data_IF_989756308637
#
_entry.id   IF_989756308637
#
_cell.length_a   1.000
_cell.length_b   1.000
_cell.length_c   1.000
_cell.angle_alpha   90.00
_cell.angle_beta   90.00
_cell.angle_gamma   90.00
#
_symmetry.space_group_name_H-M   'P 1'
#
loop_
_entity.id
_entity.type
_entity.pdbx_description
1 polymer ?
#
# COMPACT_ATOMS: atom_id res chain seq x y z
N UNK A 1 25.95 -13.81 8.76
CA UNK A 1 25.89 -12.45 8.57
C UNK A 1 25.40 -12.18 7.19
N UNK A 2 23.97 -11.52 6.74
CA UNK A 2 23.66 -11.11 5.66
C UNK A 2 23.94 -10.64 4.78
N UNK A 3 24.74 -10.57 3.60
CA UNK A 3 24.97 -9.14 3.16
C UNK A 3 23.81 -8.35 2.39
N UNK A 4 23.59 -7.35 2.65
CA UNK A 4 22.70 -6.49 2.01
C UNK A 4 23.16 -6.58 0.44
N UNK A 5 21.60 -6.79 -0.59
CA UNK A 5 21.66 -6.62 -1.38
C UNK A 5 20.81 -5.77 -2.22
N UNK A 6 20.89 -4.73 -2.75
CA UNK A 6 19.76 -3.56 -3.62
C UNK A 6 19.67 -4.73 -4.83
N UNK A 7 18.71 -4.51 -5.05
CA UNK A 7 17.76 -5.36 -5.54
C UNK A 7 16.72 -4.66 -6.78
N UNK A 8 16.38 -3.22 -6.07
CA UNK A 8 15.69 -1.80 -7.09
C UNK A 8 16.59 -0.97 -6.26
N UNK A 9 17.31 -0.10 -7.17
CA UNK A 9 17.49 1.14 -6.66
C UNK A 9 16.50 2.63 -6.68
N UNK A 10 16.68 3.60 -6.71
CA UNK A 10 16.35 4.93 -6.51
C UNK A 10 15.07 4.80 -8.65
N UNK A 11 16.35 4.72 -8.98
CA UNK A 11 15.63 4.33 -10.66
C UNK A 11 14.68 3.28 -10.65
N UNK A 12 14.83 2.52 -10.40
CA UNK A 12 13.86 1.49 -10.37
C UNK A 12 12.68 1.60 -9.82
N UNK A 13 12.67 1.81 -8.13
CA UNK A 13 11.93 2.12 -7.38
C UNK A 13 10.76 3.89 -8.38
N UNK A 14 11.42 4.03 -9.54
CA UNK A 14 10.83 5.36 -9.76
C UNK A 14 10.16 5.00 -10.88
N UNK A 15 10.80 3.85 -11.91
CA UNK A 15 10.31 3.77 -13.23
C UNK A 15 8.87 2.73 -13.03
N UNK A 16 9.01 1.66 -11.44
CA UNK A 16 8.13 0.92 -11.03
C UNK A 16 6.82 1.96 -10.67
N UNK A 17 7.15 3.04 -10.34
CA UNK A 17 5.80 3.95 -9.71
C UNK A 17 4.75 4.20 -11.11
N UNK A 18 6.01 4.52 -11.89
CA UNK A 18 5.45 5.50 -13.22
C UNK A 18 4.52 4.48 -13.72
N UNK A 19 4.93 2.91 -13.79
CA UNK A 19 4.46 1.64 -14.70
C UNK A 19 3.04 1.43 -13.52
N UNK A 20 3.08 1.35 -12.09
CA UNK A 20 1.88 1.17 -11.71
C UNK A 20 0.99 2.15 -11.98
N UNK A 21 1.41 3.22 -11.67
CA UNK A 21 0.92 4.00 -11.92
C UNK A 21 -0.62 4.41 -13.28
N UNK A 22 0.30 3.77 -14.54
CA UNK A 22 -0.31 3.30 -15.46
C UNK A 22 -1.31 1.94 -16.09
N UNK A 23 -1.13 1.17 -14.88
CA UNK A 23 -1.63 -0.08 -14.80
C UNK A 23 -3.11 0.33 -13.89
N UNK A 24 -2.70 1.30 -13.28
CA UNK A 24 -4.03 1.71 -11.95
C UNK A 24 -4.88 2.71 -12.54
N UNK A 25 -4.18 3.65 -13.45
CA UNK A 25 -5.35 4.29 -14.71
C UNK A 25 -6.12 3.37 -15.44
N UNK A 26 -5.11 2.58 -15.97
CA UNK A 26 -6.04 1.58 -17.08
C UNK A 26 -6.69 0.70 -16.58
N UNK A 27 -6.71 0.14 -15.55
CA UNK A 27 -7.22 -1.41 -14.89
C UNK A 27 -8.57 -0.08 -13.97
N UNK A 28 -8.29 1.08 -13.95
CA UNK A 28 -9.98 1.78 -13.20
C UNK A 28 -10.72 2.64 -14.06
N UNK A 29 -10.59 2.60 -15.64
CA UNK A 29 -10.80 3.50 -16.55
C UNK A 29 -12.30 3.55 -16.20
N UNK A 30 -12.91 4.60 -16.19
CA UNK A 30 -14.27 5.33 -15.98
C UNK A 30 -14.77 5.07 -14.75
N UNK A 31 -13.88 4.38 -13.49
CA UNK A 31 -14.38 4.15 -12.32
C UNK A 31 -13.33 5.69 -11.44
N UNK A 32 -14.22 6.04 -10.11
CA UNK A 32 -13.36 6.41 -9.53
C UNK A 32 -12.37 6.06 -8.31
N UNK A 33 -10.95 6.22 -8.27
CA UNK A 33 -9.97 5.85 -7.39
C UNK A 33 -9.56 6.64 -6.25
N UNK A 34 -8.55 5.92 -5.18
CA UNK A 34 -8.30 6.85 -3.87
C UNK A 34 -7.32 6.13 -4.04
N UNK A 35 -5.86 6.92 -3.31
CA UNK A 35 -4.99 6.07 -2.88
C UNK A 35 -5.24 6.14 -1.33
N UNK A 36 -4.58 4.59 -0.63
CA UNK A 36 -4.29 5.07 0.72
C UNK A 36 -3.19 4.30 1.11
N UNK A 37 -1.98 5.25 1.78
CA UNK A 37 -0.83 4.33 1.97
C UNK A 37 -0.85 3.73 3.49
N UNK A 38 -0.50 2.56 3.54
CA UNK A 38 0.25 1.84 4.88
C UNK A 38 1.46 2.41 5.84
N UNK A 39 0.70 2.72 6.45
CA UNK A 39 2.39 3.89 7.33
C UNK A 39 3.63 2.72 7.78
N UNK A 40 4.78 2.82 7.65
CA UNK A 40 4.89 4.25 7.39
C UNK A 40 5.41 4.18 5.70
N UNK A 41 6.10 2.90 5.29
CA UNK A 41 7.08 3.36 3.99
C UNK A 41 5.82 3.29 3.17
N UNK A 42 4.45 2.87 2.73
CA UNK A 42 3.53 3.03 1.60
C UNK A 42 3.09 4.06 1.91
N UNK A 43 2.93 4.81 2.82
CA UNK A 43 2.17 5.92 2.84
C UNK A 43 2.95 7.04 2.40
N UNK A 44 4.42 7.13 2.36
CA UNK A 44 5.88 7.78 1.16
C UNK A 44 5.19 7.08 -0.10
N UNK A 45 5.27 5.98 -0.72
CA UNK A 45 4.86 5.36 -1.67
C UNK A 45 3.48 6.01 -2.31
N UNK A 46 2.66 5.97 -1.60
CA UNK A 46 1.22 6.56 -2.17
C UNK A 46 1.18 7.96 -2.36
N UNK A 47 2.33 8.45 -1.77
CA UNK A 47 2.56 10.25 -2.30
C UNK A 47 3.03 10.41 -3.49
N UNK A 48 4.07 9.40 -3.66
CA UNK A 48 4.78 9.68 -5.07
C UNK A 48 3.64 9.38 -6.14
N UNK A 49 2.65 7.76 -5.75
CA UNK A 49 1.77 7.29 -6.58
C UNK A 49 1.05 7.73 -7.26
N UNK A 50 0.08 8.69 -5.91
CA UNK A 50 -1.03 9.91 -6.06
C UNK A 50 -0.42 10.69 -7.17
N UNK A 51 0.62 11.93 -6.96
CA UNK A 51 1.17 12.76 -8.18
C UNK A 51 1.74 12.32 -9.19
N UNK A 52 1.55 10.46 -9.79
CA UNK A 52 1.72 10.34 -10.92
C UNK A 52 0.43 10.01 -11.66
N UNK A 53 -0.24 9.57 -10.36
CA UNK A 53 -1.72 9.24 -11.20
C UNK A 53 -2.43 10.57 -11.31
N UNK A 54 -2.88 12.04 -10.76
CA UNK A 54 -3.29 12.68 -10.53
C UNK A 54 -2.85 13.45 -12.29
N UNK A 55 -1.41 13.55 -12.21
CA UNK A 55 -1.06 13.89 -13.49
C UNK A 55 -1.34 13.13 -14.70
N UNK A 56 -1.75 11.42 -14.66
CA UNK A 56 -2.21 10.74 -15.82
C UNK A 56 -4.11 11.09 -15.88
N UNK A 57 -4.95 11.39 -14.97
CA UNK A 57 -6.12 12.12 -15.17
C UNK A 57 -6.31 13.44 -15.40
N UNK A 58 -5.23 14.12 -14.94
CA UNK A 58 -5.61 15.52 -15.12
C UNK A 58 -6.28 15.32 -14.19
N UNK A 59 -6.19 15.19 -12.92
CA UNK A 59 -7.69 15.75 -12.13
C UNK A 59 -6.94 15.35 -10.70
N UNK A 60 -7.56 15.89 -9.39
CA UNK A 60 -6.88 15.35 -8.27
C UNK A 60 -7.88 13.73 -7.66
N UNK A 61 -7.19 13.36 -7.09
CA UNK A 61 -7.94 11.94 -6.79
C UNK A 61 -7.48 12.10 -4.90
N UNK A 62 -8.90 11.55 -4.03
CA UNK A 62 -8.16 11.84 -2.71
C UNK A 62 -7.04 10.75 -2.55
N UNK A 63 -6.26 11.02 -1.79
CA UNK A 63 -5.08 10.31 -1.01
C UNK A 63 -5.16 10.36 0.76
N UNK A 64 -5.22 9.01 0.83
CA UNK A 64 -5.14 8.95 2.58
C UNK A 64 -4.05 8.23 2.98
N UNK A 65 -3.60 8.13 4.10
CA UNK A 65 -3.30 6.97 4.80
C UNK A 65 -4.02 6.22 6.32
N UNK A 66 -3.33 5.29 6.39
CA UNK A 66 -3.84 4.00 7.26
C UNK A 66 -2.58 3.83 8.31
N UNK A 67 -2.41 3.62 9.47
CA UNK A 67 -1.91 3.86 10.43
C UNK A 67 -2.63 2.12 11.38
N UNK A 68 -1.49 0.82 10.61
CA UNK A 68 -2.44 -0.45 11.52
C UNK A 68 -1.79 -0.67 12.86
N UNK A 69 -1.38 -0.28 13.45
CA UNK A 69 -0.68 -0.21 14.98
C UNK A 69 -1.77 -0.71 16.07
N UNK A 70 -2.51 -0.93 15.72
CA UNK A 70 -4.10 -1.53 16.62
C UNK A 70 -4.26 -2.59 15.70
N UNK A 71 -4.47 -2.99 14.77
CA UNK A 71 -5.14 -3.78 13.96
C UNK A 71 -4.36 -4.96 13.71
N UNK A 72 -3.21 -5.07 13.98
CA UNK A 72 -1.89 -6.42 13.90
C UNK A 72 -2.30 -7.26 14.32
N UNK A 73 -1.95 -8.42 14.09
CA UNK A 73 -2.21 -9.98 14.83
C UNK A 73 -1.38 -9.59 16.08
N UNK A 74 -0.07 -9.63 16.18
CA UNK A 74 0.54 -9.79 17.08
C UNK A 74 0.99 -8.33 18.34
N UNK A 75 -0.14 -8.15 18.08
CA UNK A 75 -0.72 -7.00 18.94
C UNK A 75 -1.31 -7.50 19.98
N UNK A 76 -0.99 -7.86 21.68
CA UNK A 76 -1.89 -8.17 22.87
C UNK A 76 -2.65 -7.15 23.55
N UNK A 77 -3.86 -7.57 23.17
CA UNK A 77 -5.01 -7.58 24.38
C UNK A 77 -5.85 -5.60 24.61
N UNK A 78 -4.59 -5.01 24.53
CA UNK A 78 -5.10 -3.86 25.06
C UNK A 78 -5.23 -3.17 23.25
N UNK A 79 -6.46 -2.72 23.15
CA UNK A 79 -7.05 -1.90 21.93
C UNK A 79 -6.95 -0.52 22.29
N UNK A 80 -6.28 0.37 22.26
CA UNK A 80 -6.43 1.68 22.74
C UNK A 80 -7.29 2.26 21.79
N UNK A 81 -8.06 3.09 21.21
CA UNK A 81 -8.88 3.61 20.73
C UNK A 81 -8.23 4.33 19.70
N UNK A 82 -8.93 3.07 18.71
CA UNK A 82 -8.22 3.46 17.41
C UNK A 82 -8.41 5.18 16.28
N UNK A 83 -9.14 5.60 17.30
CA UNK A 83 -8.59 7.36 16.86
C UNK A 83 -7.52 8.13 17.29
N UNK A 84 -6.53 7.49 18.53
CA UNK A 84 -5.50 7.88 18.75
C UNK A 84 -4.37 8.09 17.97
N UNK A 85 -4.14 7.30 16.81
CA UNK A 85 -3.38 7.51 16.02
C UNK A 85 -3.97 7.18 14.38
N UNK A 86 -4.93 8.79 14.58
CA UNK A 86 -5.48 8.83 13.64
C UNK A 86 -4.71 8.40 12.16
N UNK A 87 -5.66 7.29 11.15
CA UNK A 87 -5.36 7.45 9.99
C UNK A 87 -6.10 8.88 9.19
N UNK A 88 -5.92 8.43 8.07
CA UNK A 88 -6.46 10.31 7.77
C UNK A 88 -7.20 9.96 6.17
N UNK A 89 -8.18 9.70 6.25
CA UNK A 89 -9.47 9.24 5.34
C UNK A 89 -10.27 10.48 5.70
N UNK A 90 -10.02 11.63 4.47
CA UNK A 90 -11.32 12.66 4.33
C UNK A 90 -11.75 12.62 3.03
N UNK A 91 -12.08 11.60 2.84
CA UNK A 91 -13.02 11.75 2.00
C UNK A 91 -14.23 9.82 1.82
N UNK A 92 -14.99 10.06 1.22
CA UNK A 92 -16.07 8.73 1.13
C UNK A 92 -15.58 7.95 0.35
N UNK A 93 -15.74 6.99 1.33
CA UNK A 93 -14.93 5.69 0.79
C UNK A 93 -15.82 4.88 -0.57
N UNK A 94 -17.27 5.10 0.15
CA UNK A 94 -18.23 4.22 -0.39
C UNK A 94 -18.22 4.54 -2.53
N UNK A 95 -17.50 5.99 -2.56
CA UNK A 95 -17.87 6.29 -4.05
C UNK A 95 -16.25 5.98 -4.71
N UNK A 96 -15.77 5.24 -3.99
CA UNK A 96 -14.38 4.82 -4.80
C UNK A 96 -13.70 3.53 -4.46
N UNK A 97 -13.08 2.89 -5.88
CA UNK A 97 -12.02 2.33 -5.66
C UNK A 97 -10.86 2.42 -4.72
N UNK A 98 -10.49 1.94 -3.31
CA UNK A 98 -9.22 2.26 -2.81
C UNK A 98 -8.32 1.12 -3.15
N UNK A 99 -6.75 2.13 -3.41
CA UNK A 99 -6.04 1.37 -4.06
C UNK A 99 -5.18 1.24 -2.78
N UNK A 100 -5.06 0.28 -1.41
CA UNK A 100 -3.83 0.14 -1.02
C UNK A 100 -2.61 0.14 -1.53
N UNK A 101 -1.58 1.15 -0.70
CA UNK A 101 -0.09 1.05 -1.09
C UNK A 101 0.74 0.43 -0.08
N UNK A 102 1.21 -0.48 -0.30
CA UNK A 102 2.50 -0.58 0.71
C UNK A 102 3.97 -1.49 -0.23
N UNK A 103 4.97 -1.29 0.60
CA UNK A 103 5.92 -1.51 0.11
C UNK A 103 6.46 -2.99 -0.13
N UNK A 104 6.25 -3.71 1.36
CA UNK A 104 6.56 -5.10 0.43
C UNK A 104 5.40 -6.24 1.13
N UNK A 105 5.15 -6.85 0.24
CA UNK A 105 4.17 -8.12 0.77
C UNK A 105 5.11 -9.29 1.23
N UNK A 106 4.54 -9.53 2.31
CA UNK A 106 4.86 -10.85 2.74
C UNK A 106 3.73 -12.04 2.97
N UNK A 107 3.20 -11.92 4.12
CA UNK A 107 2.47 -13.23 4.91
C UNK A 107 0.98 -12.64 4.20
N UNK A 108 0.68 -11.24 4.03
CA UNK A 108 -0.46 -10.59 4.14
C UNK A 108 -0.85 -10.18 5.09
N UNK A 109 -0.83 -10.10 6.43
CA UNK A 109 -1.10 -9.93 7.69
C UNK A 109 -1.31 -8.59 8.22
N UNK A 110 -0.60 -7.70 7.25
CA UNK A 110 0.00 -5.87 7.12
C UNK A 110 -1.44 -5.48 6.37
N UNK A 111 -1.87 -6.06 5.23
CA UNK A 111 -2.92 -5.95 4.50
C UNK A 111 -4.49 -6.32 5.03
N UNK A 112 -3.94 -7.42 5.49
CA UNK A 112 -5.47 -7.79 6.47
C UNK A 112 -5.70 -6.69 7.48
N UNK A 113 -5.11 -5.86 7.74
CA UNK A 113 -4.73 -5.09 8.96
C UNK A 113 -5.44 -3.41 8.61
N UNK A 114 -4.87 -3.75 6.86
CA UNK A 114 -5.12 -2.45 6.50
C UNK A 114 -6.41 -2.31 6.20
N UNK A 115 -6.95 -3.65 5.70
CA UNK A 115 -8.16 -3.88 5.20
C UNK A 115 -9.39 -3.45 7.07
N UNK A 116 -9.33 -3.93 7.58
CA UNK A 116 -9.87 -3.80 8.68
C UNK A 116 -10.11 -2.58 9.32
N UNK A 117 -9.28 -2.05 9.09
CA UNK A 117 -8.73 -0.13 9.76
C UNK A 117 -9.47 0.25 8.71
N UNK A 118 -9.63 0.06 7.22
CA UNK A 118 -10.35 0.61 6.24
C UNK A 118 -11.93 0.85 6.21
N UNK A 119 -12.12 -0.16 6.54
CA UNK A 119 -14.06 -0.62 6.71
C UNK A 119 -14.51 0.12 8.19
N UNK A 120 -13.28 0.41 9.14
CA UNK A 120 -13.88 1.32 10.30
C UNK A 120 -13.98 2.63 9.87
N UNK A 121 -14.01 3.06 8.96
CA UNK A 121 -14.15 4.32 8.64
C UNK A 121 -14.79 4.19 7.26
N UNK A 122 -16.07 3.37 6.81
CA UNK A 122 -16.35 3.04 5.71
C UNK A 122 -16.33 1.55 4.97
N UNK A 123 -17.24 1.38 3.76
CA UNK A 123 -17.35 0.73 2.94
C UNK A 123 -16.91 1.15 1.36
N UNK A 124 -15.68 0.95 1.11
CA UNK A 124 -15.56 0.79 -0.28
C UNK A 124 -16.04 0.44 -1.05
N UNK A 125 -16.02 1.10 -2.65
CA UNK A 125 -16.92 0.33 -3.76
C UNK A 125 -15.94 -0.77 -4.00
N UNK A 126 -14.67 -1.07 -3.95
CA UNK A 126 -13.73 -1.88 -4.35
C UNK A 126 -12.51 -1.33 -3.53
N UNK A 127 -11.92 -2.88 -3.09
CA UNK A 127 -10.33 -2.67 -2.53
C UNK A 127 -9.58 -3.10 -3.27
N UNK A 128 -8.02 -2.21 -4.08
CA UNK A 128 -7.14 -3.20 -4.68
C UNK A 128 -5.81 -3.01 -3.96
N UNK A 129 -4.97 -3.46 -4.34
CA UNK A 129 -3.69 -3.48 -3.45
C UNK A 129 -2.43 -3.65 -4.37
N UNK A 130 -1.61 -2.13 -4.36
CA UNK A 130 -0.34 -1.84 -5.06
C UNK A 130 1.17 -2.28 -4.15
N UNK A 131 1.91 -3.37 -4.39
CA UNK A 131 3.48 -3.36 -3.46
C UNK A 131 4.41 -2.99 -4.63
N UNK A 132 4.96 -2.47 -3.91
CA UNK A 132 6.46 -2.60 -5.04
C UNK A 132 7.58 -3.49 -4.86
N UNK A 133 6.82 -4.63 -3.86
CA UNK A 133 7.82 -5.72 -3.82
C UNK A 133 7.37 -7.00 -3.20
N UNK A 134 7.02 -8.22 -3.94
CA UNK A 134 5.86 -9.35 -3.18
C UNK A 134 7.49 -10.19 -3.15
N UNK A 135 7.51 -10.73 -1.58
CA UNK A 135 8.78 -11.82 -1.44
C UNK A 135 7.78 -13.23 -1.08
N UNK A 136 6.93 -13.35 -1.72
CA UNK A 136 6.24 -14.64 -1.42
C UNK A 136 6.08 -15.01 0.00
N UNK A 137 5.92 -16.17 0.37
CA UNK A 137 5.57 -16.91 1.90
C UNK A 137 3.94 -16.24 2.44
N UNK A 138 3.22 -16.21 1.57
CA UNK A 138 1.81 -16.44 2.13
C UNK A 138 1.49 -17.00 3.18
N UNK A 139 0.12 -16.29 4.35
CA UNK A 139 -0.16 -16.55 5.05
C UNK A 139 -1.67 -16.83 4.54
N UNK A 140 -2.28 -15.59 4.30
CA UNK A 140 -3.35 -15.65 3.72
C UNK A 140 -3.33 -15.09 2.45
N UNK A 141 -5.28 -15.71 1.97
CA UNK A 141 -4.95 -15.95 0.63
C UNK A 141 -5.31 -14.33 -0.15
N UNK A 142 -4.02 -13.15 -0.39
CA UNK A 142 -4.23 -12.21 -0.65
C UNK A 142 -3.11 -12.20 -1.37
N UNK A 143 -3.87 -11.20 -2.71
CA UNK A 143 -2.69 -10.94 -3.70
C UNK A 143 -2.53 -10.15 -4.12
N UNK A 144 -1.67 -8.73 -4.54
CA UNK A 144 -1.26 -7.72 -5.02
C UNK A 144 -2.31 -7.65 -6.09
N UNK A 145 -2.65 -6.66 -6.52
CA UNK A 145 -3.76 -6.34 -8.21
C UNK A 145 -2.12 -5.05 -9.18
N UNK A 146 -1.56 -4.66 -8.05
CA UNK A 146 -0.21 -4.31 -8.80
C UNK A 146 0.74 -4.58 -8.02
N UNK A 147 2.28 -4.76 -8.74
CA UNK A 147 3.20 -5.39 -8.20
C UNK A 147 4.58 -5.10 -9.23
N UNK A 148 5.34 -4.19 -8.20
CA UNK A 148 6.85 -3.55 -9.08
C UNK A 148 7.55 -4.86 -9.47
N UNK A 149 7.83 -5.66 -8.48
CA UNK A 149 8.58 -6.60 -8.55
C UNK A 149 8.82 -8.10 -7.85
N UNK A 150 8.95 -9.11 -7.98
CA UNK A 150 8.41 -10.38 -7.35
C UNK A 150 9.85 -10.98 -7.10
N UNK A 151 9.91 -11.01 -5.87
CA UNK A 151 11.51 -11.11 -5.23
C UNK A 151 11.08 -12.17 -4.55
N UNK A 152 11.62 -14.09 -5.01
CA UNK A 152 11.46 -15.16 -4.82
C UNK A 152 13.07 -14.85 -2.73
N UNK A 153 12.49 -15.59 -2.11
CA UNK A 153 12.99 -15.18 -0.69
C UNK A 153 13.43 -16.25 0.36
N UNK A 154 14.02 -16.15 0.94
CA UNK A 154 13.77 -17.26 2.24
C UNK A 154 12.81 -16.61 3.53
N UNK A 155 11.96 -17.27 4.04
CA UNK A 155 11.63 -17.01 5.27
C UNK A 155 12.77 -16.00 6.55
N UNK A 156 14.20 -16.53 6.51
CA UNK A 156 14.65 -15.88 7.00
C UNK A 156 15.19 -14.55 6.43
N UNK A 157 15.14 -14.48 5.34
CA UNK A 157 15.90 -13.04 4.66
C UNK A 157 14.62 -11.98 4.74
N UNK A 158 15.34 -10.68 5.04
CA UNK A 158 14.69 -9.57 5.22
C UNK A 158 14.68 -8.46 4.50
N UNK A 159 13.69 -7.78 3.89
CA UNK A 159 13.40 -7.36 2.73
C UNK A 159 13.03 -6.20 3.18
N UNK A 160 13.82 -4.88 3.46
CA UNK A 160 14.02 -3.45 3.35
C UNK A 160 13.84 -2.48 2.65
N UNK A 161 13.03 -1.67 2.39
CA UNK A 161 12.78 -0.96 1.37
C UNK A 161 13.07 1.33 2.13
N UNK A 162 14.15 1.55 1.17
CA UNK A 162 14.46 2.68 1.42
C UNK A 162 13.73 3.62 0.52
N UNK A 163 12.41 4.41 1.20
CA UNK A 163 12.26 5.21 0.05
C UNK A 163 12.29 6.79 1.14
N UNK A 164 13.14 7.58 0.17
CA UNK A 164 13.76 9.03 0.91
C UNK A 164 12.50 9.71 0.21
N UNK A 165 12.00 10.73 1.68
CA UNK A 165 11.60 11.70 1.71
C UNK A 165 12.06 13.08 0.80
N UNK A 166 11.24 12.98 -0.25
CA UNK A 166 11.29 13.81 -1.35
C UNK A 166 10.91 15.57 -0.85
#
# INVERSE_FOLDING_TARGET
MTESKVVLDEDDIRRTLVRIAHEVVEKNSGRPVALVGIHRRGAHLATRLHQLVCDLLDEQVPLGDIDIAFYRDDLNTRRPDPHVNASNLNFRLEDYTVVLVDDVLYTGRTVRAAIEALFDYGRPARVQLAVLADRGHRELPIRPDYVGKNLPTARSERVNVRVEAS
#
